data_IF_278613383704
#
_entry.id   IF_278613383704
#
_cell.length_a   1.000
_cell.length_b   1.000
_cell.length_c   1.000
_cell.angle_alpha   90.00
_cell.angle_beta   90.00
_cell.angle_gamma   90.00
#
_symmetry.space_group_name_H-M   'P 1'
#
loop_
_entity.id
_entity.type
_entity.pdbx_description
1 polymer ?
#
# COMPACT_ATOMS: atom_id res chain seq x y z
N UNK A 1 12.77 -2.45 1.72
CA UNK A 1 13.41 -3.89 1.52
C UNK A 1 13.34 -3.70 3.28
N UNK A 2 13.99 -2.99 4.11
CA UNK A 2 14.46 -2.85 5.41
C UNK A 2 13.08 -3.62 6.28
N UNK A 3 12.32 -2.57 5.78
CA UNK A 3 10.40 -2.35 6.35
C UNK A 3 10.04 -3.54 6.47
N UNK A 4 10.08 -4.29 5.13
CA UNK A 4 9.14 -5.84 5.10
C UNK A 4 9.85 -6.80 6.07
N UNK A 5 11.28 -7.02 6.15
CA UNK A 5 11.97 -7.65 7.01
C UNK A 5 11.32 -7.08 8.49
N UNK A 6 11.15 -6.22 8.83
CA UNK A 6 11.10 -5.47 10.45
C UNK A 6 9.77 -6.29 10.62
N UNK A 7 8.94 -6.23 9.52
CA UNK A 7 7.56 -6.04 9.72
C UNK A 7 7.18 -7.33 9.97
N UNK A 8 7.87 -8.47 9.03
CA UNK A 8 7.84 -10.33 8.83
C UNK A 8 8.50 -10.99 9.49
N UNK A 9 9.48 -10.07 10.37
CA UNK A 9 10.50 -11.13 11.52
C UNK A 9 10.56 -10.69 12.40
N UNK A 10 10.59 -9.47 12.77
CA UNK A 10 10.66 -8.63 13.55
C UNK A 10 12.00 -7.76 13.59
N UNK A 11 12.82 -8.24 12.95
CA UNK A 11 14.27 -7.91 13.13
C UNK A 11 14.68 -6.33 12.35
N UNK A 12 15.69 -5.25 12.98
CA UNK A 12 15.95 -4.64 12.60
C UNK A 12 17.24 -4.43 12.01
N UNK A 13 16.93 -5.02 10.41
CA UNK A 13 18.01 -4.63 10.08
C UNK A 13 19.12 -3.53 9.76
N UNK A 14 18.70 -2.55 9.55
CA UNK A 14 19.31 -1.22 9.70
C UNK A 14 20.10 -1.40 10.90
N UNK A 15 19.79 -2.25 12.04
CA UNK A 15 20.64 -2.12 13.32
C UNK A 15 21.46 -3.21 13.38
N UNK A 16 20.74 -4.04 12.97
CA UNK A 16 22.33 -5.58 12.17
C UNK A 16 23.35 -5.15 11.45
N UNK A 17 22.86 -4.17 10.53
CA UNK A 17 23.90 -3.71 9.57
C UNK A 17 24.77 -2.56 10.31
N UNK A 18 24.33 -2.05 11.38
CA UNK A 18 25.31 -1.14 11.65
C UNK A 18 26.66 -1.71 12.93
N UNK A 19 25.52 -2.90 13.92
CA UNK A 19 26.37 -3.51 14.95
C UNK A 19 28.04 -4.52 13.87
N UNK A 20 27.10 -5.36 12.75
CA UNK A 20 28.04 -5.70 11.80
C UNK A 20 29.52 -4.77 11.29
N UNK A 21 28.88 -3.44 10.65
CA UNK A 21 30.17 -2.49 10.50
C UNK A 21 30.99 -2.31 11.66
N UNK A 22 30.24 -1.99 12.68
CA UNK A 22 31.50 -2.05 14.02
C UNK A 22 31.97 -2.94 14.74
N UNK A 23 32.35 -4.43 14.09
CA UNK A 23 32.26 -5.69 14.51
C UNK A 23 32.05 -6.47 15.37
N UNK A 24 30.52 -6.18 15.83
CA UNK A 24 30.15 -6.65 16.81
C UNK A 24 29.35 -7.82 16.40
N UNK A 25 29.54 -9.27 17.28
CA UNK A 25 28.62 -10.48 16.86
C UNK A 25 27.49 -10.10 16.55
N UNK A 26 26.44 -10.34 15.12
CA UNK A 26 25.43 -10.36 15.12
C UNK A 26 24.88 -11.60 14.32
N UNK A 27 23.58 -12.51 15.45
CA UNK A 27 22.97 -13.56 14.16
C UNK A 27 21.72 -12.76 13.86
N UNK A 28 21.31 -13.24 12.35
CA UNK A 28 21.06 -12.96 11.52
C UNK A 28 19.49 -13.88 11.40
N UNK A 29 18.36 -14.22 12.37
CA UNK A 29 17.64 -14.85 12.66
C UNK A 29 16.55 -14.03 11.36
N UNK A 30 16.10 -15.15 10.36
CA UNK A 30 15.06 -14.35 9.34
C UNK A 30 14.04 -15.32 9.94
N UNK A 31 13.46 -15.54 10.64
CA UNK A 31 12.03 -16.33 10.78
C UNK A 31 10.49 -15.62 10.81
N UNK A 32 9.92 -15.90 9.68
CA UNK A 32 8.82 -15.39 9.29
C UNK A 32 7.77 -15.86 9.88
N UNK A 33 7.11 -14.77 10.75
CA UNK A 33 6.21 -14.87 11.49
C UNK A 33 5.00 -14.42 11.02
N UNK A 34 4.85 -13.94 10.55
CA UNK A 34 3.63 -13.32 9.66
C UNK A 34 3.95 -12.88 8.09
N UNK A 35 2.74 -12.97 7.49
CA UNK A 35 2.63 -12.35 5.75
C UNK A 35 2.50 -10.87 5.38
N UNK A 36 3.57 -10.41 4.91
CA UNK A 36 3.39 -8.52 4.97
C UNK A 36 3.30 -8.51 3.37
N UNK A 37 2.77 -7.12 3.17
CA UNK A 37 3.02 -6.27 1.87
C UNK A 37 3.02 -5.08 1.96
N UNK A 38 3.45 -4.41 0.99
CA UNK A 38 2.99 -2.78 0.66
C UNK A 38 2.37 -2.51 -0.54
N UNK A 39 1.08 -1.87 -0.02
CA UNK A 39 -0.13 -1.76 -1.39
C UNK A 39 0.00 -0.09 -2.25
N UNK A 40 0.74 -0.16 -3.11
CA UNK A 40 1.01 1.05 -3.71
C UNK A 40 -0.69 1.37 -4.10
N UNK A 41 -1.26 1.77 -3.90
CA UNK A 41 -2.67 2.25 -4.17
C UNK A 41 -2.61 3.82 -5.70
N UNK A 42 -2.67 3.21 -6.55
CA UNK A 42 -2.60 4.62 -7.97
C UNK A 42 -4.02 5.56 -8.23
N UNK A 43 -3.78 6.36 -8.85
CA UNK A 43 -4.95 6.98 -9.46
C UNK A 43 -5.87 6.29 -10.53
N UNK A 44 -6.84 6.46 -10.69
CA UNK A 44 -7.38 5.49 -12.20
C UNK A 44 -6.70 6.35 -13.69
N UNK A 45 -6.91 5.61 -14.84
CA UNK A 45 -6.39 6.28 -16.05
C UNK A 45 -7.43 7.29 -16.11
N UNK A 46 -6.92 8.15 -16.83
CA UNK A 46 -7.14 9.41 -16.80
C UNK A 46 -7.37 10.32 -15.41
N UNK A 47 -7.58 9.97 -14.76
CA UNK A 47 -7.67 11.07 -13.50
C UNK A 47 -6.56 12.22 -13.47
N UNK A 48 -6.83 13.40 -13.48
CA UNK A 48 -6.47 14.67 -13.31
C UNK A 48 -6.04 15.61 -12.00
N UNK A 49 -7.03 15.22 -11.39
CA UNK A 49 -7.04 15.61 -10.25
C UNK A 49 -7.89 15.14 -9.03
N UNK A 50 -7.54 14.65 -7.69
CA UNK A 50 -7.99 14.40 -6.47
C UNK A 50 -9.46 15.27 -5.92
N UNK A 51 -10.94 14.88 -5.96
CA UNK A 51 -11.62 15.72 -5.67
C UNK A 51 -12.00 15.33 -3.98
N UNK A 52 -11.93 14.03 -3.69
CA UNK A 52 -11.93 13.79 -2.73
C UNK A 52 -10.45 12.51 -1.61
N UNK A 53 -10.60 12.23 -0.46
CA UNK A 53 -9.34 11.37 -0.10
C UNK A 53 -10.08 11.04 1.23
N UNK A 54 -9.51 10.13 1.45
CA UNK A 54 -9.39 8.70 3.18
C UNK A 54 -8.77 10.00 4.14
N UNK A 55 -9.22 10.27 5.11
CA UNK A 55 -8.22 10.43 5.86
C UNK A 55 -7.05 9.69 6.48
N UNK A 56 -6.07 9.52 6.75
CA UNK A 56 -4.67 8.98 6.93
C UNK A 56 -5.25 7.93 8.58
N UNK A 57 -6.12 8.81 9.18
CA UNK A 57 -6.43 8.15 10.37
C UNK A 57 -7.43 6.90 10.36
N UNK A 58 -7.86 7.07 9.35
CA UNK A 58 -9.61 6.46 9.07
C UNK A 58 -8.40 5.21 8.49
N UNK A 59 -7.41 4.98 7.41
CA UNK A 59 -6.74 3.91 6.86
C UNK A 59 -5.75 3.05 7.55
N UNK A 60 -5.06 4.07 8.71
CA UNK A 60 -4.32 3.30 10.08
C UNK A 60 -4.93 2.71 11.09
N UNK A 61 -6.45 2.96 11.19
CA UNK A 61 -7.43 2.08 11.97
C UNK A 61 -7.75 0.64 11.47
N UNK A 62 -8.06 0.36 10.22
CA UNK A 62 -8.25 -0.94 9.29
C UNK A 62 -7.04 -1.89 9.86
N UNK A 63 -7.75 -3.69 10.37
CA UNK A 63 -7.36 -4.17 10.75
C UNK A 63 -5.91 -5.22 9.87
N UNK A 64 -4.72 -5.17 10.80
CA UNK A 64 -3.90 -5.63 9.96
C UNK A 64 -2.84 -4.19 9.50
N UNK A 65 -3.39 -3.33 9.19
CA UNK A 65 -2.58 -1.73 8.88
C UNK A 65 -1.48 -1.49 9.93
N UNK A 66 -0.10 -1.77 9.41
CA UNK A 66 0.72 -1.65 9.79
C UNK A 66 1.53 -0.22 9.70
N UNK A 67 1.16 0.25 8.55
CA UNK A 67 1.28 1.75 8.48
C UNK A 67 0.74 2.19 7.36
N UNK A 68 0.49 3.83 7.38
CA UNK A 68 0.16 4.17 6.29
C UNK A 68 1.26 5.70 6.11
N UNK A 69 2.16 5.44 4.77
CA UNK A 69 3.44 6.24 4.47
C UNK A 69 2.96 7.59 3.49
N UNK A 70 2.12 7.14 3.13
CA UNK A 70 1.46 8.05 2.01
C UNK A 70 -0.17 8.12 1.77
N UNK A 71 -1.03 9.28 1.79
CA UNK A 71 -2.22 9.65 1.46
C UNK A 71 -2.45 10.98 0.52
N UNK A 72 -2.62 11.27 -0.56
CA UNK A 72 -2.60 12.50 -1.07
C UNK A 72 -3.81 12.89 -0.93
N UNK A 73 -3.79 14.34 -0.78
CA UNK A 73 -5.09 14.91 -0.31
C UNK A 73 -5.95 15.62 -1.30
N UNK A 74 -7.23 15.67 -0.82
CA UNK A 74 -7.90 16.69 -2.08
C UNK A 74 -7.19 17.79 -2.63
N UNK A 75 -7.94 18.18 -3.40
CA UNK A 75 -7.51 19.57 -4.55
C UNK A 75 -6.14 19.01 -5.26
N UNK A 76 -5.52 18.19 -4.59
CA UNK A 76 -3.74 18.22 -5.96
C UNK A 76 -4.04 17.29 -7.10
N UNK A 77 -3.40 17.97 -7.95
CA UNK A 77 -3.42 17.50 -9.44
C UNK A 77 -2.80 15.89 -9.33
N UNK A 78 -3.04 15.05 -10.36
CA UNK A 78 -2.53 13.87 -10.39
C UNK A 78 -1.83 13.44 -11.74
N UNK A 79 -0.87 12.50 -11.59
CA UNK A 79 -0.32 12.17 -13.21
C UNK A 79 -0.14 10.57 -12.89
N UNK A 80 -1.63 10.03 -13.28
CA UNK A 80 -1.77 8.37 -13.63
C UNK A 80 -0.68 7.65 -14.35
N UNK A 81 0.12 8.62 -14.94
CA UNK A 81 1.11 7.51 -16.09
C UNK A 81 2.41 7.57 -15.35
N UNK A 82 2.55 8.37 -13.69
CA UNK A 82 3.87 7.95 -13.70
C UNK A 82 4.68 6.78 -12.59
N UNK A 83 3.79 5.75 -12.63
CA UNK A 83 4.22 4.68 -12.48
C UNK A 83 3.95 4.74 -10.44
N UNK A 84 4.70 4.10 -9.62
CA UNK A 84 5.26 4.09 -8.47
C UNK A 84 4.99 5.51 -8.10
N UNK A 85 5.61 6.32 -8.58
CA UNK A 85 5.32 8.03 -8.04
C UNK A 85 3.83 8.27 -8.19
N UNK A 86 2.88 7.90 -9.51
CA UNK A 86 1.33 8.36 -9.42
C UNK A 86 0.71 7.10 -8.14
N UNK A 87 0.89 6.48 -7.18
CA UNK A 87 0.66 6.47 -5.95
C UNK A 87 -0.17 7.62 -5.13
N UNK A 88 -1.64 7.16 -4.89
CA UNK A 88 -2.35 8.28 -4.08
C UNK A 88 -2.27 8.06 -2.46
N UNK A 89 -1.88 6.79 -2.36
CA UNK A 89 -2.12 5.79 -1.14
C UNK A 89 -0.42 4.76 -1.04
N UNK A 90 -0.05 4.77 0.26
CA UNK A 90 1.07 3.58 0.51
C UNK A 90 0.72 3.02 1.56
N UNK A 91 0.05 2.01 1.81
CA UNK A 91 -0.29 1.29 2.70
C UNK A 91 0.35 -0.46 3.11
N UNK A 92 0.98 0.05 4.16
CA UNK A 92 1.25 -1.36 4.82
C UNK A 92 0.80 -2.53 5.53
N UNK A 93 0.10 -3.74 5.17
CA UNK A 93 -0.43 -4.63 5.22
C UNK A 93 0.26 -5.52 6.16
N UNK A 94 -0.08 -5.83 7.37
CA UNK A 94 0.34 -7.75 7.75
C UNK A 94 -0.66 -8.47 8.17
N UNK A 95 -0.69 -9.89 8.12
CA UNK A 95 -1.29 -10.97 8.87
C UNK A 95 -0.69 -12.06 8.51
N UNK A 96 -1.43 -13.10 9.83
CA UNK A 96 -1.04 -14.36 10.05
C UNK A 96 -0.50 -15.16 9.35
N UNK A 97 -1.17 -15.02 7.76
CA UNK A 97 -1.05 -16.04 6.45
C UNK A 97 -1.39 -15.55 5.53
N UNK A 98 -1.35 -15.70 4.31
CA UNK A 98 -2.03 -15.56 2.98
C UNK A 98 -3.33 -15.16 2.63
N UNK A 99 -3.66 -15.93 3.24
CA UNK A 99 -5.72 -15.83 2.69
C UNK A 99 -6.01 -14.45 3.89
N UNK A 100 -5.56 -14.51 5.28
CA UNK A 100 -5.67 -13.11 6.26
C UNK A 100 -5.71 -12.00 5.27
N UNK A 101 -3.82 -11.90 4.32
CA UNK A 101 -3.40 -11.16 4.30
C UNK A 101 -4.46 -10.37 2.68
N UNK A 102 -4.64 -11.22 2.27
CA UNK A 102 -5.62 -11.33 0.94
C UNK A 102 -6.29 -10.76 1.21
N UNK A 103 -7.54 -10.86 2.02
CA UNK A 103 -8.89 -10.51 2.55
C UNK A 103 -8.47 -8.57 2.86
N UNK A 104 -7.52 -8.56 3.98
CA UNK A 104 -7.33 -7.19 4.17
C UNK A 104 -6.27 -6.58 3.19
N UNK A 105 -6.09 -7.09 1.96
CA UNK A 105 -5.90 -6.22 0.95
C UNK A 105 -7.09 -5.80 0.22
N UNK A 106 -7.72 -6.76 0.04
CA UNK A 106 -9.58 -6.43 -0.64
C UNK A 106 -9.95 -6.06 -0.17
N UNK A 107 -10.29 -5.43 1.53
CA UNK A 107 -10.90 -4.57 2.64
C UNK A 107 -10.76 -3.00 2.47
N UNK A 108 -9.06 -3.59 2.08
CA UNK A 108 -8.18 -1.70 2.32
C UNK A 108 -8.47 -1.31 0.69
N UNK A 109 -8.46 -1.54 0.07
CA UNK A 109 -8.70 -1.43 -1.56
C UNK A 109 -10.09 -1.55 -1.87
N UNK A 110 -11.05 -1.85 -1.47
CA UNK A 110 -12.21 -1.13 -1.71
C UNK A 110 -12.48 -0.25 -0.81
N UNK A 111 -11.93 0.36 0.70
CA UNK A 111 -12.28 1.35 1.27
C UNK A 111 -11.61 2.37 0.17
N UNK A 112 -10.17 1.97 0.16
CA UNK A 112 -9.68 3.49 -0.79
C UNK A 112 -10.43 3.52 -2.19
N UNK A 113 -10.73 2.66 -2.66
CA UNK A 113 -11.91 2.75 -4.10
C UNK A 113 -12.92 3.66 -3.72
N UNK A 114 -13.97 3.51 -2.32
CA UNK A 114 -15.19 4.46 -2.11
C UNK A 114 -14.85 5.46 -1.78
N UNK A 115 -13.44 5.84 -1.14
CA UNK A 115 -13.33 7.74 -0.24
C UNK A 115 -12.64 8.19 -1.12
N UNK A 116 -11.38 7.88 -2.40
CA UNK A 116 -10.77 8.04 -3.38
C UNK A 116 -11.93 9.29 -4.50
N UNK A 117 -11.93 9.83 -5.25
CA UNK A 117 -12.90 10.71 -6.21
C UNK A 117 -11.92 11.71 -6.87
N UNK A 118 -11.97 11.09 -8.44
CA UNK A 118 -11.03 12.17 -9.00
C UNK A 118 -11.92 12.72 -10.33
N UNK A 119 -11.12 13.54 -10.84
CA UNK A 119 -11.96 14.51 -11.81
C UNK A 119 -11.07 14.09 -13.08
N UNK A 120 -11.12 14.28 -14.53
CA UNK A 120 -10.26 13.84 -15.97
C UNK A 120 -9.96 15.28 -15.75
N UNK A 121 -9.16 15.87 -17.10
CA UNK A 121 -8.59 17.26 -17.46
C UNK A 121 -9.85 17.88 -17.60
N UNK A 122 -11.20 17.63 -18.19
CA UNK A 122 -12.37 18.34 -18.54
C UNK A 122 -13.31 18.36 -17.76
N UNK A 123 -13.32 18.13 -16.31
CA UNK A 123 -13.56 18.28 -15.26
C UNK A 123 -14.80 16.83 -15.25
N UNK A 124 -15.04 16.14 -15.24
CA UNK A 124 -15.93 15.21 -15.40
C UNK A 124 -15.35 13.91 -14.20
N UNK A 125 -16.84 13.51 -13.40
CA UNK A 125 -16.43 12.50 -12.41
C UNK A 125 -15.57 11.26 -13.40
N UNK A 126 -14.38 11.25 -12.40
CA UNK A 126 -14.26 9.75 -12.51
C UNK A 126 -14.25 8.54 -11.27
N UNK A 127 -15.01 7.51 -11.64
CA UNK A 127 -15.35 6.44 -10.57
C UNK A 127 -14.65 5.04 -11.37
N UNK A 128 -14.06 4.63 -10.90
CA UNK A 128 -13.17 3.34 -11.21
C UNK A 128 -13.33 2.00 -10.33
N UNK A 129 -15.05 1.75 -10.31
CA UNK A 129 -15.20 0.74 -9.87
C UNK A 129 -14.83 -1.06 -10.70
N UNK A 130 -14.02 -0.70 -11.59
CA UNK A 130 -13.50 -1.80 -12.13
C UNK A 130 -12.37 -2.19 -12.42
N UNK A 131 -11.41 -1.32 -11.83
CA UNK A 131 -9.80 -1.34 -11.87
C UNK A 131 -9.34 -2.42 -10.82
N UNK A 132 -9.89 -2.87 -9.55
CA UNK A 132 -9.40 -3.55 -9.13
C UNK A 132 -9.85 -4.83 -9.39
N UNK A 133 -10.93 -5.27 -10.31
CA UNK A 133 -11.70 -6.29 -10.39
C UNK A 133 -10.88 -6.66 -11.32
N UNK A 134 -10.43 -5.92 -12.63
CA UNK A 134 -8.91 -6.08 -13.41
C UNK A 134 -7.88 -6.66 -13.13
N UNK A 135 -7.34 -6.20 -12.00
CA UNK A 135 -5.85 -6.68 -11.72
C UNK A 135 -6.13 -7.92 -10.80
N UNK A 136 -7.55 -8.04 -10.16
CA UNK A 136 -7.34 -9.58 -9.15
C UNK A 136 -7.74 -10.58 -10.69
N UNK A 137 -8.34 -9.90 -11.14
CA UNK A 137 -8.57 -11.24 -12.45
C UNK A 137 -7.53 -11.66 -13.74
N UNK A 138 -6.35 -10.91 -13.58
CA UNK A 138 -5.08 -11.29 -14.21
C UNK A 138 -4.77 -12.38 -13.44
N UNK A 139 -4.92 -12.82 -12.23
CA UNK A 139 -4.40 -13.80 -10.88
C UNK A 139 -4.75 -15.42 -11.81
N UNK A 140 -5.81 -15.60 -12.50
CA UNK A 140 -5.52 -16.88 -12.97
C UNK A 140 -4.74 -17.42 -14.03
N UNK A 141 -3.76 -18.38 -13.25
CA UNK A 141 -2.88 -19.15 -13.83
C UNK A 141 -3.43 -19.89 -14.81
N UNK A 142 -3.59 -20.01 -16.05
CA UNK A 142 -3.44 -21.09 -16.88
C UNK A 142 -1.87 -22.27 -16.88
#
# INVERSE_FOLDING_TARGET
MTRLVRYGTGQDLARTALDAALSRPTELRLAWHRAVLVLLFPAPPGAARITAAPARREIARLPGVLAVDHVATAGRPVHWRTGAAGTVATVWLGADDHDALSARLTDTVTLLGERFQYRDAEGRTLRDDDWWTQIARTRTPT
#
